data_IF_521815901707
#
_entry.id   IF_521815901707
#
_cell.length_a   1.000
_cell.length_b   1.000
_cell.length_c   1.000
_cell.angle_alpha   90.00
_cell.angle_beta   90.00
_cell.angle_gamma   90.00
#
_symmetry.space_group_name_H-M   'P 1'
#
loop_
_entity.id
_entity.type
_entity.pdbx_description
1 polymer ?
#
# COMPACT_ATOMS: atom_id res chain seq x y z
N UNK A 1 -81.05 49.08 -14.83
CA UNK A 1 -80.43 47.71 -15.52
C UNK A 1 -79.11 48.31 -16.21
N UNK A 2 -77.72 48.20 -15.24
CA UNK A 2 -76.60 49.25 -15.20
C UNK A 2 -75.83 48.32 -15.81
N UNK A 3 -75.22 48.31 -17.17
CA UNK A 3 -74.10 47.18 -17.20
C UNK A 3 -72.79 47.84 -17.07
N UNK A 4 -71.94 47.36 -16.27
CA UNK A 4 -70.75 47.90 -15.50
C UNK A 4 -69.53 47.00 -16.65
N UNK A 5 -69.00 47.81 -17.23
CA UNK A 5 -67.41 47.39 -18.14
C UNK A 5 -66.28 47.75 -17.65
N UNK A 6 -65.92 46.17 -17.51
CA UNK A 6 -64.50 46.22 -17.01
C UNK A 6 -63.34 46.04 -17.88
N UNK A 7 -62.49 47.13 -17.22
CA UNK A 7 -61.25 47.73 -18.43
C UNK A 7 -60.35 46.65 -17.53
N UNK A 8 -59.67 45.93 -18.23
CA UNK A 8 -58.61 45.11 -17.90
C UNK A 8 -57.19 45.28 -18.77
N UNK A 9 -56.87 46.00 -17.09
CA UNK A 9 -54.86 46.39 -17.68
C UNK A 9 -54.45 45.36 -17.48
N UNK A 10 -53.50 45.05 -18.81
CA UNK A 10 -52.66 43.91 -18.63
C UNK A 10 -51.53 44.78 -18.52
N UNK A 11 -50.76 44.65 -17.35
CA UNK A 11 -49.01 45.02 -17.19
C UNK A 11 -48.28 43.88 -17.31
N UNK A 12 -47.76 44.44 -18.62
CA UNK A 12 -46.47 43.55 -19.22
C UNK A 12 -45.59 43.46 -18.21
N UNK A 13 -44.68 42.74 -17.26
CA UNK A 13 -43.69 42.81 -16.69
C UNK A 13 -42.64 42.02 -17.22
N UNK A 14 -41.75 42.80 -17.60
CA UNK A 14 -40.37 42.53 -18.60
C UNK A 14 -39.31 41.99 -17.12
N UNK A 15 -39.62 41.00 -17.06
CA UNK A 15 -38.27 40.10 -16.12
C UNK A 15 -37.01 39.95 -16.98
N UNK A 16 -36.37 41.22 -16.71
CA UNK A 16 -34.67 41.16 -16.83
C UNK A 16 -34.41 39.80 -15.83
N UNK A 17 -33.83 38.67 -16.98
CA UNK A 17 -33.07 37.61 -16.38
C UNK A 17 -31.46 37.75 -16.57
N UNK A 18 -31.39 38.14 -15.28
CA UNK A 18 -30.14 38.73 -15.26
C UNK A 18 -29.07 37.14 -15.00
N UNK A 19 -28.82 36.89 -16.03
CA UNK A 19 -27.56 35.46 -16.39
C UNK A 19 -26.50 35.52 -15.58
N UNK A 20 -26.85 35.25 -13.71
CA UNK A 20 -25.03 34.90 -13.39
C UNK A 20 -24.48 33.99 -13.75
N UNK A 21 -23.43 34.19 -14.97
CA UNK A 21 -22.43 33.41 -15.14
C UNK A 21 -21.86 32.67 -13.92
N UNK A 22 -22.13 31.76 -13.20
CA UNK A 22 -21.51 31.18 -12.68
C UNK A 22 -19.86 30.42 -13.34
N UNK A 23 -18.69 31.28 -13.23
CA UNK A 23 -17.34 30.68 -13.47
C UNK A 23 -17.09 29.09 -13.01
N UNK A 24 -17.27 28.58 -13.32
CA UNK A 24 -17.13 27.17 -13.17
C UNK A 24 -15.69 26.67 -12.91
N UNK A 25 -15.15 26.57 -11.76
CA UNK A 25 -13.64 26.86 -11.40
C UNK A 25 -12.87 25.43 -12.57
N UNK A 26 -12.56 25.75 -12.82
CA UNK A 26 -11.15 24.83 -13.63
C UNK A 26 -10.98 23.42 -12.39
N UNK A 27 -10.99 22.37 -12.40
CA UNK A 27 -10.52 21.19 -11.94
C UNK A 27 -9.11 21.20 -11.84
N UNK A 28 -8.41 21.70 -10.35
CA UNK A 28 -7.15 21.55 -10.34
C UNK A 28 -6.07 20.70 -11.14
N UNK A 29 -5.13 21.27 -11.60
CA UNK A 29 -4.96 20.48 -12.83
C UNK A 29 -4.35 19.12 -12.55
N UNK A 30 -4.55 18.12 -13.21
CA UNK A 30 -4.11 16.43 -12.85
C UNK A 30 -2.27 16.73 -12.68
N UNK A 31 -1.61 16.48 -11.34
CA UNK A 31 -0.42 16.08 -11.87
C UNK A 31 0.00 14.80 -12.74
N UNK A 32 0.11 15.20 -13.78
CA UNK A 32 0.34 13.99 -15.12
C UNK A 32 1.77 13.30 -14.41
N UNK A 33 2.40 12.92 -14.25
CA UNK A 33 3.47 12.49 -14.38
C UNK A 33 4.24 12.75 -15.37
N UNK A 34 5.78 13.13 -15.49
CA UNK A 34 6.10 13.72 -16.57
C UNK A 34 6.49 12.50 -17.51
N UNK A 35 6.29 13.01 -18.63
CA UNK A 35 6.50 11.71 -19.74
C UNK A 35 7.96 11.82 -20.13
N UNK A 36 8.48 11.63 -19.72
CA UNK A 36 9.87 11.75 -19.67
C UNK A 36 10.81 9.92 -19.94
N UNK A 37 11.48 9.37 -21.19
CA UNK A 37 11.78 8.25 -21.39
C UNK A 37 12.86 7.81 -19.87
N UNK A 38 12.23 7.61 -18.58
CA UNK A 38 12.96 7.71 -17.62
C UNK A 38 14.05 6.74 -17.30
N UNK A 39 15.06 7.49 -17.08
CA UNK A 39 16.16 6.60 -16.85
C UNK A 39 15.70 5.92 -15.37
N UNK A 40 16.07 4.74 -15.67
CA UNK A 40 15.52 3.31 -14.78
C UNK A 40 16.65 3.90 -12.99
N UNK A 41 15.38 3.79 -12.09
CA UNK A 41 15.50 4.37 -11.19
C UNK A 41 15.43 3.20 -9.88
N UNK A 42 15.76 3.61 -8.56
CA UNK A 42 15.89 1.82 -7.56
C UNK A 42 14.57 2.01 -7.19
N UNK A 43 13.27 2.47 -7.67
CA UNK A 43 11.72 2.25 -7.37
C UNK A 43 11.33 0.96 -8.68
N UNK A 44 12.01 0.81 -10.08
CA UNK A 44 12.01 -0.03 -10.90
C UNK A 44 12.05 -1.39 -10.88
N UNK A 45 13.51 -1.60 -9.70
CA UNK A 45 13.70 -2.96 -9.48
C UNK A 45 12.44 -3.53 -8.40
N UNK A 46 11.31 -3.70 -8.31
CA UNK A 46 10.24 -3.88 -7.27
C UNK A 46 9.31 -4.59 -8.37
N UNK A 47 9.61 -5.37 -8.96
CA UNK A 47 9.53 -6.45 -9.76
C UNK A 47 8.67 -7.33 -9.25
N UNK A 48 9.12 -8.31 -8.37
CA UNK A 48 8.81 -9.36 -7.33
C UNK A 48 7.22 -8.97 -6.81
N UNK A 49 6.45 -9.96 -7.21
CA UNK A 49 5.23 -9.98 -6.71
C UNK A 49 4.66 -10.93 -6.19
N UNK A 50 4.67 -10.65 -4.30
CA UNK A 50 4.18 -11.34 -3.66
C UNK A 50 2.72 -10.59 -3.26
N UNK A 51 1.80 -12.16 -2.71
CA UNK A 51 1.22 -11.16 -1.85
C UNK A 51 1.00 -12.19 -0.33
N UNK A 52 0.71 -11.47 1.02
CA UNK A 52 0.53 -12.29 2.25
C UNK A 52 0.08 -11.37 3.19
N UNK A 53 -1.09 -12.08 4.14
CA UNK A 53 -1.65 -11.52 5.20
C UNK A 53 -0.47 -11.30 6.30
N UNK A 54 -0.79 -10.12 6.95
CA UNK A 54 0.28 -9.67 8.52
C UNK A 54 -0.84 -9.79 9.70
N UNK A 55 0.38 -10.00 10.79
CA UNK A 55 -0.38 -9.15 11.80
C UNK A 55 0.35 -8.14 12.44
N UNK A 56 -0.84 -7.12 12.65
CA UNK A 56 -0.59 -5.87 13.10
C UNK A 56 -1.10 -5.40 14.36
N UNK A 57 -0.58 -5.05 15.42
CA UNK A 57 -1.40 -4.51 16.65
C UNK A 57 -2.33 -5.93 16.94
N UNK A 58 -1.79 -6.79 16.96
CA UNK A 58 -2.41 -8.27 17.50
C UNK A 58 -3.71 -8.12 16.18
N UNK A 59 -3.40 -7.98 15.10
CA UNK A 59 -4.60 -8.05 13.98
C UNK A 59 -4.64 -8.47 12.78
N UNK A 60 -4.96 -9.63 12.37
CA UNK A 60 -4.78 -10.11 10.81
C UNK A 60 -5.47 -9.25 9.77
N UNK A 61 -4.40 -8.84 8.85
CA UNK A 61 -4.56 -7.69 8.01
C UNK A 61 -4.31 -7.98 6.69
N UNK A 62 -4.69 -7.69 5.84
CA UNK A 62 -4.72 -8.00 4.07
C UNK A 62 -5.21 -9.17 3.69
N UNK A 63 -5.07 -9.90 3.12
CA UNK A 63 -3.60 -10.16 2.21
C UNK A 63 -2.89 -8.86 1.55
N UNK A 64 -1.54 -8.01 2.04
CA UNK A 64 -1.08 -6.89 1.22
C UNK A 64 -0.18 -7.57 -0.03
N UNK A 65 0.03 -6.74 -1.03
CA UNK A 65 0.58 -6.77 -2.16
C UNK A 65 1.87 -6.32 -1.44
N UNK A 66 3.13 -6.65 -2.34
CA UNK A 66 4.70 -6.78 -1.57
C UNK A 66 5.18 -6.58 -2.85
N UNK A 67 5.50 -5.76 -3.16
CA UNK A 67 6.42 -5.67 -4.45
C UNK A 67 8.03 -5.39 -4.04
N UNK A 68 8.27 -6.43 -4.46
CA UNK A 68 10.17 -6.78 -3.76
C UNK A 68 11.34 -6.80 -4.70
N UNK A 69 12.18 -6.57 -4.61
CA UNK A 69 13.49 -5.98 -5.20
C UNK A 69 14.41 -6.75 -4.41
N UNK A 70 15.46 -7.59 -5.29
CA UNK A 70 16.67 -8.10 -4.44
C UNK A 70 17.80 -7.37 -4.77
N UNK A 71 18.31 -6.61 -3.18
CA UNK A 71 18.94 -5.70 -3.40
C UNK A 71 20.84 -6.42 -3.17
N UNK A 72 20.91 -7.57 -2.57
CA UNK A 72 21.98 -8.63 -2.76
C UNK A 72 21.64 -9.67 -2.93
N UNK A 73 23.19 -10.53 -3.44
CA UNK A 73 22.85 -11.83 -3.58
C UNK A 73 22.84 -12.60 -2.12
N UNK A 74 23.35 -12.04 -0.72
CA UNK A 74 23.05 -12.81 0.37
C UNK A 74 21.91 -12.33 0.30
N UNK A 75 20.61 -12.99 0.70
CA UNK A 75 19.80 -12.26 0.24
C UNK A 75 18.96 -10.95 1.26
N UNK A 76 19.53 -10.06 0.98
CA UNK A 76 18.20 -8.63 1.18
C UNK A 76 17.50 -8.90 0.34
N UNK A 77 16.01 -8.60 0.12
CA UNK A 77 15.09 -8.23 0.05
C UNK A 77 14.58 -6.78 0.44
N UNK A 78 13.79 -5.86 -0.40
CA UNK A 78 13.68 -4.51 0.11
C UNK A 78 11.96 -4.39 -0.49
N UNK A 79 10.88 -4.91 0.86
CA UNK A 79 9.55 -5.20 -0.41
C UNK A 79 8.70 -3.30 -0.20
N UNK A 80 7.97 -2.86 -1.13
CA UNK A 80 7.10 -1.87 -1.16
C UNK A 80 5.49 -2.85 -0.67
N UNK A 81 4.90 -2.36 -0.04
CA UNK A 81 3.63 -2.94 0.92
C UNK A 81 2.29 -2.26 0.45
N UNK A 82 1.66 -2.46 -0.58
CA UNK A 82 0.09 -1.89 -1.00
C UNK A 82 -1.30 -2.40 -0.82
N UNK A 83 -2.33 -1.69 -0.18
CA UNK A 83 -3.74 -2.19 0.05
C UNK A 83 -4.07 -3.09 -0.85
N UNK A 84 -3.68 -2.78 -2.43
CA UNK A 84 -4.40 -3.25 -3.81
C UNK A 84 -3.22 -3.40 -4.97
N UNK A 85 -3.73 -4.19 -5.95
CA UNK A 85 -2.68 -3.95 -7.44
C UNK A 85 -2.95 -2.76 -7.98
N UNK A 86 -3.70 -2.07 -7.45
CA UNK A 86 -4.22 -1.31 -8.37
C UNK A 86 -2.79 -0.01 -8.62
N UNK A 87 -2.88 1.06 -9.92
CA UNK A 87 -1.84 1.50 -10.13
C UNK A 87 -1.85 3.17 -8.78
N UNK A 88 -2.92 2.79 -8.36
CA UNK A 88 -2.80 4.46 -7.61
C UNK A 88 -3.51 3.88 -5.78
N UNK A 89 -2.71 2.45 -5.65
CA UNK A 89 -2.64 1.86 -4.63
C UNK A 89 -2.38 2.77 -3.70
N UNK A 90 -2.37 2.59 -2.02
CA UNK A 90 -1.36 3.78 -1.04
C UNK A 90 -0.53 2.20 -0.67
N UNK A 91 0.79 3.18 -0.56
CA UNK A 91 2.10 2.21 -0.10
C UNK A 91 1.57 2.89 1.63
N UNK A 92 1.48 0.94 2.15
CA UNK A 92 0.87 1.26 3.65
C UNK A 92 2.43 0.94 4.28
N UNK A 93 3.00 0.46 3.77
CA UNK A 93 4.03 -0.14 4.47
C UNK A 93 5.43 -0.67 3.80
N UNK A 94 6.75 -0.62 4.67
CA UNK A 94 7.83 -1.70 3.71
C UNK A 94 8.18 -2.60 4.42
N UNK A 95 8.32 -4.10 3.68
CA UNK A 95 9.16 -5.01 4.47
C UNK A 95 10.80 -5.34 4.33
N UNK A 96 11.38 -5.15 5.29
CA UNK A 96 13.03 -6.05 4.89
C UNK A 96 13.49 -7.45 4.92
N UNK A 97 13.89 -8.39 4.21
CA UNK A 97 14.04 -9.70 4.10
C UNK A 97 15.25 -9.55 4.52
N UNK A 98 15.87 -10.30 5.29
CA UNK A 98 17.27 -10.53 4.95
C UNK A 98 17.90 -11.86 5.99
N UNK A 99 19.13 -12.33 5.32
CA UNK A 99 19.51 -13.47 5.55
C UNK A 99 19.91 -14.23 6.99
N UNK A 100 19.20 -14.72 7.53
CA UNK A 100 19.41 -15.52 8.88
C UNK A 100 20.95 -15.33 9.07
N UNK A 101 21.66 -15.65 8.42
CA UNK A 101 23.31 -15.83 8.50
C UNK A 101 23.85 -14.12 9.18
N UNK A 102 22.92 -13.51 8.65
CA UNK A 102 23.07 -11.75 8.99
C UNK A 102 22.28 -11.59 10.55
N UNK A 103 20.73 -12.11 10.17
CA UNK A 103 19.65 -11.40 11.38
C UNK A 103 19.93 -12.50 12.55
N UNK A 104 20.80 -13.55 12.78
CA UNK A 104 21.08 -14.30 13.45
C UNK A 104 22.68 -14.47 14.38
N UNK A 105 23.64 -13.45 13.61
CA UNK A 105 24.53 -13.24 14.32
C UNK A 105 24.25 -12.13 15.53
N UNK A 106 24.53 -12.27 16.63
CA UNK A 106 24.10 -11.33 17.49
C UNK A 106 25.03 -10.22 17.63
N UNK A 107 26.45 -10.26 17.14
CA UNK A 107 27.16 -8.77 16.94
C UNK A 107 26.75 -8.27 15.93
N UNK A 108 25.53 -8.09 14.58
CA UNK A 108 25.07 -7.55 14.04
C UNK A 108 23.59 -7.22 14.83
N UNK A 109 22.50 -7.98 15.28
CA UNK A 109 21.81 -7.93 15.79
C UNK A 109 21.29 -9.06 16.98
N UNK A 110 21.22 -8.52 18.15
CA UNK A 110 21.10 -8.83 19.48
C UNK A 110 19.55 -9.96 19.60
N UNK A 111 19.74 -10.62 19.71
CA UNK A 111 18.76 -11.82 19.82
C UNK A 111 17.56 -11.31 20.71
N UNK A 112 18.04 -10.22 21.57
CA UNK A 112 16.81 -9.60 22.27
C UNK A 112 16.01 -8.56 21.57
N UNK A 113 16.61 -8.26 20.64
CA UNK A 113 16.26 -6.93 19.66
C UNK A 113 15.24 -7.56 18.51
N UNK A 114 15.90 -8.93 17.87
CA UNK A 114 15.46 -9.85 17.39
C UNK A 114 13.87 -10.33 17.52
N UNK A 115 14.13 -10.63 18.06
CA UNK A 115 12.60 -11.51 19.17
C UNK A 115 11.24 -10.41 19.49
N UNK A 116 11.57 -8.98 19.68
CA UNK A 116 10.69 -8.16 19.52
C UNK A 116 9.96 -7.88 18.41
N UNK A 117 10.77 -7.97 17.38
CA UNK A 117 10.04 -7.04 15.63
C UNK A 117 10.40 -7.92 14.77
N UNK A 118 11.23 -8.83 14.71
CA UNK A 118 11.98 -9.81 13.55
C UNK A 118 10.72 -11.04 13.25
N UNK A 119 10.54 -11.53 12.57
CA UNK A 119 9.80 -12.89 12.14
C UNK A 119 10.86 -13.96 11.33
N UNK A 120 10.64 -15.17 11.58
CA UNK A 120 10.93 -16.34 10.58
C UNK A 120 10.15 -16.57 9.57
N UNK A 121 11.10 -16.76 8.21
CA UNK A 121 10.20 -17.19 7.12
C UNK A 121 10.14 -18.71 7.17
N UNK A 122 10.74 -19.57 7.23
CA UNK A 122 10.90 -20.63 7.82
C UNK A 122 9.67 -21.17 8.52
N UNK A 123 8.96 -21.04 9.47
CA UNK A 123 7.62 -21.56 10.00
C UNK A 123 7.00 -21.71 9.01
N UNK A 124 6.19 -23.06 8.94
CA UNK A 124 5.30 -23.47 7.80
C UNK A 124 3.47 -22.83 7.93
N UNK A 125 3.66 -22.46 9.13
CA UNK A 125 2.44 -21.39 9.29
C UNK A 125 2.74 -19.90 8.58
N UNK A 126 3.91 -19.31 8.28
CA UNK A 126 4.14 -18.24 7.43
C UNK A 126 4.38 -18.29 5.91
N UNK A 127 5.12 -19.27 5.70
CA UNK A 127 5.29 -20.10 4.57
C UNK A 127 3.98 -20.23 3.48
N UNK A 128 2.77 -21.06 4.26
CA UNK A 128 1.18 -21.35 3.85
C UNK A 128 0.63 -20.06 3.18
N UNK A 129 0.95 -19.19 4.12
CA UNK A 129 0.08 -17.93 4.04
C UNK A 129 1.01 -16.76 2.98
N UNK A 130 1.97 -17.35 2.25
CA UNK A 130 2.34 -16.62 1.13
C UNK A 130 2.47 -17.08 -0.12
N UNK A 131 1.74 -15.81 -1.27
CA UNK A 131 1.69 -16.49 -2.87
C UNK A 131 2.57 -15.72 -3.71
N UNK A 132 3.22 -16.40 -4.15
CA UNK A 132 3.91 -15.29 -5.40
C UNK A 132 3.61 -15.46 -6.71
N UNK A 133 3.47 -14.22 -6.78
CA UNK A 133 2.76 -14.20 -8.12
C UNK A 133 3.40 -13.31 -9.53
N UNK A 134 2.99 -13.33 -10.41
CA UNK A 134 3.12 -12.90 -12.06
C UNK A 134 4.69 -13.45 -12.58
N UNK A 135 4.77 -14.71 -12.04
CA UNK A 135 6.16 -15.62 -12.45
C UNK A 135 6.08 -17.06 -12.71
N UNK A 136 6.99 -17.87 -13.42
CA UNK A 136 6.61 -19.08 -13.78
C UNK A 136 6.77 -20.14 -12.53
N UNK A 137 6.32 -20.94 -12.43
CA UNK A 137 5.85 -21.66 -10.51
C UNK A 137 7.68 -22.31 -10.43
N UNK A 138 8.19 -22.85 -11.51
CA UNK A 138 9.58 -23.23 -10.95
C UNK A 138 10.09 -22.26 -10.05
N UNK A 139 10.23 -21.09 -10.95
CA UNK A 139 10.66 -19.61 -10.61
C UNK A 139 10.14 -19.11 -9.20
N UNK A 140 8.83 -19.28 -8.76
CA UNK A 140 8.15 -19.25 -7.54
C UNK A 140 8.58 -19.91 -6.56
N UNK A 141 9.03 -21.03 -6.62
CA UNK A 141 9.96 -22.09 -5.92
C UNK A 141 11.06 -21.85 -5.90
N UNK A 142 11.51 -21.27 -6.44
CA UNK A 142 13.18 -20.76 -6.15
C UNK A 142 13.17 -20.12 -5.46
N UNK A 143 12.16 -18.43 -5.40
CA UNK A 143 12.17 -17.27 -5.04
C UNK A 143 11.70 -17.95 -2.94
N UNK A 144 10.61 -18.65 -2.94
CA UNK A 144 9.92 -19.05 -2.06
C UNK A 144 11.44 -19.76 -1.14
N UNK A 145 11.78 -20.77 -1.64
CA UNK A 145 12.78 -21.25 -1.12
C UNK A 145 13.91 -20.64 -0.46
N UNK A 146 14.43 -19.71 -1.14
CA UNK A 146 15.24 -19.09 -1.07
C UNK A 146 14.50 -17.61 0.48
N UNK A 147 13.28 -17.06 0.33
CA UNK A 147 12.55 -16.44 1.17
C UNK A 147 12.41 -16.83 3.10
N UNK A 148 12.52 -18.63 2.66
CA UNK A 148 13.22 -19.73 3.82
C UNK A 148 13.87 -19.24 4.68
N UNK A 149 14.99 -18.85 4.26
CA UNK A 149 16.35 -19.10 4.40
C UNK A 149 16.66 -17.11 5.37
N UNK A 150 15.75 -16.80 5.37
CA UNK A 150 15.76 -15.61 6.06
C UNK A 150 14.79 -14.90 7.04
N UNK A 151 14.95 -13.75 7.38
CA UNK A 151 14.24 -13.78 8.62
C UNK A 151 13.57 -11.81 8.04
N UNK A 152 12.33 -11.55 8.42
CA UNK A 152 11.51 -10.54 7.68
C UNK A 152 11.35 -9.11 9.19
N UNK A 153 11.10 -7.72 8.81
CA UNK A 153 10.89 -7.17 9.45
C UNK A 153 9.85 -6.49 8.84
N UNK A 154 8.40 -6.12 9.16
CA UNK A 154 7.56 -5.00 8.51
C UNK A 154 7.40 -3.86 9.11
N UNK A 155 7.11 -2.77 8.71
CA UNK A 155 7.01 -1.33 8.94
C UNK A 155 5.81 -0.99 8.27
N UNK A 156 4.80 -1.02 9.26
CA UNK A 156 3.19 -0.48 9.29
C UNK A 156 3.24 1.39 9.22
N UNK A 157 3.31 1.70 8.10
CA UNK A 157 3.32 2.98 8.21
C UNK A 157 2.27 3.73 8.01
N UNK A 158 1.06 3.18 7.89
CA UNK A 158 -0.51 3.91 7.99
C UNK A 158 -1.61 2.70 8.60
N UNK A 159 -1.87 3.90 9.54
CA UNK A 159 -3.21 3.28 10.22
C UNK A 159 -4.27 2.54 9.83
N UNK A 160 -4.96 1.34 10.41
CA UNK A 160 -6.26 1.04 9.77
C UNK A 160 -7.04 2.51 10.16
N UNK A 161 -8.03 2.55 8.59
CA UNK A 161 -8.89 3.29 8.64
C UNK A 161 -8.56 5.18 8.61
N UNK A 162 -7.00 5.18 8.97
CA UNK A 162 -6.87 6.27 8.79
C UNK A 162 -6.12 6.85 6.98
N UNK A 163 -7.18 8.34 7.09
CA UNK A 163 -7.26 8.80 5.98
C UNK A 163 -5.81 9.67 5.40
N UNK A 164 -4.68 9.44 6.36
CA UNK A 164 -3.59 9.91 6.20
C UNK A 164 -2.50 9.35 6.89
N UNK A 165 -1.24 8.47 6.28
CA UNK A 165 -0.28 8.58 7.41
C UNK A 165 -0.04 9.86 8.92
N UNK A 166 -0.08 8.84 9.65
CA UNK A 166 -0.45 9.65 11.24
C UNK A 166 0.81 10.06 11.87
N UNK A 167 1.99 9.81 11.21
CA UNK A 167 3.91 9.38 11.85
C UNK A 167 3.63 8.00 12.78
N UNK A 168 2.98 7.11 13.02
CA UNK A 168 2.78 6.45 13.93
C UNK A 168 3.06 5.05 13.17
N UNK A 169 3.94 4.41 13.68
CA UNK A 169 4.76 3.34 12.77
C UNK A 169 4.51 2.28 13.85
N UNK A 170 3.59 1.08 13.27
CA UNK A 170 3.63 -0.47 14.06
C UNK A 170 4.62 -1.62 13.62
N UNK A 171 4.78 -2.34 14.19
CA UNK A 171 6.09 -3.71 13.64
C UNK A 171 4.53 -4.41 13.33
N UNK A 172 4.59 -5.30 12.05
CA UNK A 172 4.00 -6.35 11.81
C UNK A 172 4.52 -7.48 11.88
N UNK A 173 4.24 -8.37 12.24
CA UNK A 173 4.63 -9.88 11.49
C UNK A 173 3.83 -10.62 10.65
N UNK A 174 4.46 -12.06 10.45
CA UNK A 174 3.53 -12.81 9.52
C UNK A 174 2.37 -13.97 10.40
N UNK A 175 1.34 -13.81 9.55
CA UNK A 175 0.21 -15.03 10.26
C UNK A 175 1.23 -16.04 9.98
N UNK A 176 0.85 -16.68 11.45
CA UNK A 176 1.57 -18.35 11.64
C UNK A 176 2.71 -18.41 12.36
N UNK A 177 3.53 -16.93 12.55
CA UNK A 177 4.43 -16.73 13.26
C UNK A 177 4.05 -16.82 15.25
N UNK A 178 4.61 -17.62 15.30
CA UNK A 178 4.28 -17.87 17.33
C UNK A 178 5.32 -16.38 17.51
N UNK A 179 4.73 -15.47 18.05
CA UNK A 179 5.49 -14.40 18.60
C UNK A 179 6.12 -15.22 19.98
N UNK A 180 7.11 -14.82 20.32
CA UNK A 180 7.91 -15.22 21.50
C UNK A 180 7.59 -14.41 22.39
N UNK A 181 6.96 -14.34 23.09
CA UNK A 181 6.53 -13.51 23.96
C UNK A 181 8.09 -13.96 25.59
#
# INVERSE_FOLDING_TARGET
MIKTLSLLISCFILAIAAGLSQAQEAPPASLAAPEAAAKATPADGHVIHVTAPHLIDGKVRGPFHHYCKIVSPEPFIECLLYETEDNNAKLIGVEYIVAKTVTRDEKVLPRKAWKKVWHDHSVEGVIGNVKVLDMPPDKAKEFADTVAKTDGIIFSLWPEGAKLPTGKVSIGTMVGHAVHQ
#
